data_IF_934151872990
#
_entry.id   IF_934151872990
#
_cell.length_a   1.000
_cell.length_b   1.000
_cell.length_c   1.000
_cell.angle_alpha   90.00
_cell.angle_beta   90.00
_cell.angle_gamma   90.00
#
_symmetry.space_group_name_H-M   'P 1'
#
loop_
_entity.id
_entity.type
_entity.pdbx_description
1 polymer ?
#
# COMPACT_ATOMS: atom_id res chain seq x y z
N UNK A 1 -2.92 22.02 11.13
CA UNK A 1 -2.02 21.36 9.96
C UNK A 1 -0.90 22.05 10.11
N UNK A 2 0.07 21.03 11.04
CA UNK A 2 2.12 21.76 11.18
C UNK A 2 2.29 21.34 9.56
N UNK A 3 2.48 21.96 8.54
CA UNK A 3 3.42 21.70 7.15
C UNK A 3 4.50 21.53 7.84
N UNK A 4 5.14 20.09 7.36
CA UNK A 4 6.40 19.61 7.59
C UNK A 4 7.39 20.45 6.58
N UNK A 5 8.58 20.98 7.34
CA UNK A 5 9.25 21.74 6.19
C UNK A 5 9.83 20.72 5.22
N UNK A 6 10.22 21.29 3.67
CA UNK A 6 10.58 21.17 2.73
C UNK A 6 11.65 19.74 2.95
N UNK A 7 11.50 18.53 1.83
CA UNK A 7 12.18 17.25 1.97
C UNK A 7 14.02 18.67 1.47
N UNK A 8 14.97 18.09 2.60
CA UNK A 8 16.18 18.80 1.84
C UNK A 8 16.81 17.50 0.79
N UNK A 9 17.67 18.09 0.11
CA UNK A 9 18.84 17.08 -0.86
C UNK A 9 19.40 16.05 -0.11
N UNK A 10 19.43 14.86 -0.60
CA UNK A 10 20.87 13.51 -0.01
C UNK A 10 21.75 14.81 -0.34
N UNK A 11 22.76 14.32 0.51
CA UNK A 11 24.20 14.28 0.32
C UNK A 11 25.17 13.44 -0.17
N UNK A 12 26.24 14.15 -0.48
CA UNK A 12 27.48 13.10 -1.37
C UNK A 12 26.74 12.65 -2.96
N UNK A 13 25.45 13.12 -3.00
CA UNK A 13 24.86 12.51 -4.87
C UNK A 13 24.93 13.57 -5.60
N UNK A 14 25.79 13.46 -7.06
CA UNK A 14 25.56 14.35 -7.86
C UNK A 14 24.24 13.39 -9.09
N UNK A 15 23.45 14.23 -10.04
CA UNK A 15 22.77 13.78 -10.60
C UNK A 15 23.27 13.92 -12.09
N UNK A 16 23.74 12.94 -13.23
CA UNK A 16 24.24 13.10 -14.39
C UNK A 16 23.13 12.78 -15.44
N UNK A 17 23.37 13.44 -16.40
CA UNK A 17 22.84 13.45 -17.93
C UNK A 17 22.02 12.40 -17.97
N UNK A 18 22.06 11.30 -17.16
CA UNK A 18 21.18 9.57 -17.50
C UNK A 18 20.34 9.94 -16.39
N UNK A 19 19.82 10.84 -15.26
CA UNK A 19 19.11 11.49 -14.50
C UNK A 19 19.03 10.37 -13.55
N UNK A 20 17.96 10.00 -12.74
CA UNK A 20 17.64 9.01 -11.46
C UNK A 20 18.08 7.64 -11.84
N UNK A 21 17.69 7.17 -13.67
CA UNK A 21 17.27 5.73 -13.74
C UNK A 21 19.01 5.43 -14.28
N UNK A 22 20.49 6.41 -13.52
CA UNK A 22 21.15 5.75 -13.91
C UNK A 22 22.43 5.75 -12.86
N UNK A 23 21.70 6.16 -11.53
CA UNK A 23 22.00 6.05 -10.01
C UNK A 23 22.51 4.61 -9.92
N UNK A 24 23.31 4.40 -9.49
CA UNK A 24 23.00 3.00 -8.46
C UNK A 24 22.38 3.29 -7.54
N UNK A 25 20.93 2.44 -6.76
CA UNK A 25 20.21 2.42 -6.14
C UNK A 25 21.00 2.09 -4.82
N UNK A 26 21.36 1.54 -4.52
CA UNK A 26 22.96 1.02 -2.94
C UNK A 26 23.31 2.24 -2.89
N UNK A 27 23.99 3.58 -3.35
CA UNK A 27 24.13 4.39 -3.10
C UNK A 27 23.07 5.71 -2.83
N UNK A 28 21.83 5.47 -3.93
CA UNK A 28 20.81 6.79 -3.15
C UNK A 28 20.37 6.09 -1.86
N UNK A 29 20.29 4.65 -1.55
CA UNK A 29 19.94 4.63 -0.26
C UNK A 29 20.72 4.70 0.88
N UNK A 30 21.97 4.62 0.59
CA UNK A 30 23.04 4.58 1.60
C UNK A 30 22.86 6.28 1.94
N UNK A 31 22.39 7.31 1.50
CA UNK A 31 22.48 8.75 1.74
C UNK A 31 21.52 9.14 2.05
N UNK A 32 20.20 8.52 2.15
CA UNK A 32 18.58 8.33 2.86
C UNK A 32 19.07 7.98 4.15
N UNK A 33 19.15 8.59 5.41
CA UNK A 33 19.27 8.45 6.87
C UNK A 33 17.98 7.34 6.92
N UNK A 34 17.15 7.40 6.18
CA UNK A 34 15.75 6.57 6.85
C UNK A 34 15.87 5.17 6.02
N UNK A 35 16.42 5.18 4.76
CA UNK A 35 16.54 3.94 3.97
C UNK A 35 18.19 3.75 4.47
N UNK A 36 18.98 4.10 4.50
CA UNK A 36 20.12 3.31 4.81
C UNK A 36 20.72 1.52 5.64
N UNK A 37 19.75 1.42 6.62
CA UNK A 37 19.97 0.36 7.02
C UNK A 37 19.47 -0.68 5.85
N UNK A 38 18.36 -0.20 5.27
CA UNK A 38 18.34 -1.33 3.20
C UNK A 38 19.55 -0.95 2.66
N UNK A 39 20.20 -0.10 2.44
CA UNK A 39 21.42 -0.16 1.50
C UNK A 39 22.32 -1.38 1.14
N UNK A 40 22.70 -2.32 2.20
CA UNK A 40 23.52 -3.41 1.83
C UNK A 40 23.06 -4.79 1.56
N UNK A 41 21.84 -4.52 1.29
CA UNK A 41 20.41 -5.87 1.43
C UNK A 41 20.68 -6.42 0.04
N UNK A 42 20.78 -7.16 -0.43
CA UNK A 42 20.57 -7.73 -1.62
C UNK A 42 19.40 -7.51 -2.67
N UNK A 43 19.28 -7.84 -4.02
CA UNK A 43 18.87 -7.28 -4.51
C UNK A 43 17.04 -8.57 -4.87
N UNK A 44 16.23 -8.55 -4.81
CA UNK A 44 14.86 -9.06 -4.38
C UNK A 44 13.73 -9.40 -5.90
N UNK A 45 13.36 -10.40 -6.92
CA UNK A 45 12.77 -10.45 -7.86
C UNK A 45 11.29 -10.34 -7.55
N UNK A 46 11.05 -10.72 -6.12
CA UNK A 46 9.11 -11.17 -5.89
C UNK A 46 9.17 -10.88 -4.65
N UNK A 47 8.17 -10.84 -3.96
CA UNK A 47 7.73 -10.54 -2.15
C UNK A 47 8.09 -11.85 -1.62
N UNK A 48 8.44 -11.50 -0.41
CA UNK A 48 8.23 -12.87 0.55
C UNK A 48 10.14 -13.10 1.26
N UNK A 49 11.15 -12.54 0.62
CA UNK A 49 12.63 -12.28 1.14
C UNK A 49 12.72 -11.05 1.64
N UNK A 50 13.59 -10.85 2.65
CA UNK A 50 14.34 -9.53 2.90
C UNK A 50 14.94 -9.13 1.58
N UNK A 51 14.84 -7.74 1.29
CA UNK A 51 15.99 -7.14 0.20
C UNK A 51 15.34 -6.41 -0.55
N UNK A 52 15.94 -5.82 -1.52
CA UNK A 52 15.73 -4.69 -2.07
C UNK A 52 14.98 -5.04 -3.76
N UNK A 53 13.81 -4.80 -4.16
CA UNK A 53 13.50 -4.86 -5.07
C UNK A 53 13.90 -3.99 -6.37
N UNK A 54 13.70 -4.56 -7.54
CA UNK A 54 13.82 -3.31 -8.78
C UNK A 54 13.32 -1.95 -8.39
N UNK A 55 14.39 -0.99 -9.13
CA UNK A 55 13.52 0.29 -8.79
C UNK A 55 12.33 0.76 -9.82
N UNK A 56 11.20 1.27 -9.42
CA UNK A 56 10.49 1.75 -10.74
C UNK A 56 10.88 2.96 -10.62
N UNK A 57 10.72 3.69 -12.38
CA UNK A 57 10.86 5.09 -12.50
C UNK A 57 9.56 5.75 -13.49
N UNK A 58 9.05 6.25 -12.43
CA UNK A 58 7.94 7.32 -13.01
C UNK A 58 7.72 8.82 -12.76
N UNK A 59 6.97 9.39 -13.97
CA UNK A 59 6.77 10.71 -13.62
C UNK A 59 5.51 11.34 -12.40
N UNK A 60 5.32 11.34 -11.15
CA UNK A 60 5.25 11.76 -10.50
C UNK A 60 4.59 12.98 -9.96
N UNK A 61 6.16 13.78 -10.65
CA UNK A 61 6.25 15.42 -9.97
C UNK A 61 5.28 16.35 -11.74
N UNK A 62 5.26 15.25 -12.69
CA UNK A 62 4.67 15.97 -13.88
C UNK A 62 5.93 17.10 -14.66
N UNK A 63 6.98 16.72 -14.47
CA UNK A 63 8.02 17.65 -14.82
C UNK A 63 8.54 16.74 -16.44
N UNK A 64 8.22 15.36 -16.33
CA UNK A 64 8.58 14.83 -17.60
C UNK A 64 9.62 14.04 -17.64
N UNK A 65 10.25 13.85 -16.53
CA UNK A 65 11.38 13.62 -15.91
C UNK A 65 10.93 11.96 -14.51
N UNK A 66 11.81 11.40 -15.10
CA UNK A 66 11.32 10.32 -14.12
C UNK A 66 11.98 9.78 -12.57
N UNK A 67 10.91 9.84 -11.96
CA UNK A 67 11.10 9.75 -10.31
C UNK A 67 11.48 8.06 -10.20
N UNK A 68 12.57 8.29 -9.00
CA UNK A 68 12.83 6.83 -9.20
C UNK A 68 12.34 6.51 -7.41
N UNK A 69 11.23 5.42 -7.61
CA UNK A 69 10.51 4.37 -6.40
C UNK A 69 11.41 3.61 -6.42
N UNK A 70 11.48 2.75 -4.59
CA UNK A 70 12.38 1.50 -4.45
C UNK A 70 11.43 1.33 -3.64
N UNK A 71 10.91 -0.07 -3.37
CA UNK A 71 10.74 -1.09 -2.45
C UNK A 71 11.55 -1.79 -2.06
N UNK A 72 11.42 -2.04 -0.44
CA UNK A 72 12.60 -3.45 -0.08
C UNK A 72 12.00 -3.82 1.11
N UNK A 73 11.54 -5.20 1.34
CA UNK A 73 10.88 -5.96 1.98
C UNK A 73 12.14 -6.48 3.70
N UNK A 74 11.59 -6.42 4.78
CA UNK A 74 12.62 -6.68 5.72
C UNK A 74 12.28 -7.96 6.49
N UNK A 75 13.22 -8.62 7.35
CA UNK A 75 13.04 -9.63 7.90
C UNK A 75 11.35 -9.62 8.78
N UNK A 76 10.94 -8.49 9.28
CA UNK A 76 10.11 -8.29 10.05
C UNK A 76 8.67 -8.72 9.07
N UNK A 77 8.35 -8.79 7.95
CA UNK A 77 7.22 -8.71 6.97
C UNK A 77 6.96 -7.44 6.92
N UNK A 78 7.26 -6.59 6.68
CA UNK A 78 7.52 -5.38 6.73
C UNK A 78 7.85 -4.90 4.88
N UNK A 79 7.33 -4.04 4.31
CA UNK A 79 7.72 -3.59 2.81
C UNK A 79 7.49 -1.91 3.11
N UNK A 80 8.66 -1.70 3.20
CA UNK A 80 9.19 0.00 2.62
C UNK A 80 9.21 0.55 1.67
N UNK A 81 8.56 1.52 1.23
CA UNK A 81 8.69 2.23 0.41
C UNK A 81 9.19 3.85 0.12
N UNK A 82 10.08 4.34 -0.35
CA UNK A 82 10.94 5.56 -0.99
C UNK A 82 10.83 6.10 -2.54
N UNK A 83 10.64 7.25 -2.14
CA UNK A 83 10.40 7.90 -3.65
C UNK A 83 11.51 9.37 -3.72
N UNK A 84 12.16 9.06 -4.37
CA UNK A 84 13.31 10.00 -5.08
C UNK A 84 12.67 11.03 -5.94
N UNK A 85 12.73 12.48 -6.03
CA UNK A 85 12.94 13.13 -7.70
C UNK A 85 14.41 13.79 -7.79
N UNK A 86 14.66 14.14 -9.02
CA UNK A 86 15.84 15.15 -9.23
C UNK A 86 15.12 16.95 -9.24
N UNK A 87 16.10 17.53 -8.69
CA UNK A 87 16.13 18.91 -8.71
C UNK A 87 17.41 19.43 -9.17
N UNK A 88 17.67 19.88 -9.95
CA UNK A 88 18.70 20.80 -10.19
C UNK A 88 20.21 20.22 -9.97
N UNK A 89 20.26 18.78 -10.53
CA UNK A 89 21.32 17.81 -10.28
C UNK A 89 21.74 17.33 -8.65
N UNK A 90 20.63 17.59 -7.73
CA UNK A 90 20.41 16.62 -6.76
C UNK A 90 19.09 16.20 -5.97
N UNK A 91 19.53 14.75 -5.75
CA UNK A 91 18.09 14.10 -5.27
C UNK A 91 17.73 14.59 -3.98
N UNK A 92 16.09 14.48 -4.27
CA UNK A 92 15.20 15.10 -2.84
C UNK A 92 14.38 13.59 -2.54
N UNK A 93 14.36 13.08 -1.59
CA UNK A 93 13.37 12.07 -1.08
C UNK A 93 11.81 12.96 -1.06
N UNK A 94 11.13 12.37 -1.34
CA UNK A 94 9.70 13.10 -1.61
C UNK A 94 8.40 12.20 -1.06
N UNK A 95 8.94 10.65 -1.07
CA UNK A 95 7.65 9.78 -0.20
C UNK A 95 8.99 8.92 0.88
N UNK A 96 8.17 8.64 1.70
CA UNK A 96 8.96 7.22 2.76
C UNK A 96 7.50 6.69 3.62
N UNK A 97 7.38 6.11 2.97
CA UNK A 97 6.51 4.78 4.16
C UNK A 97 6.73 3.30 4.15
N UNK A 98 6.05 2.61 5.13
CA UNK A 98 6.19 2.02 5.49
C UNK A 98 4.34 0.93 6.10
N UNK A 99 4.40 -0.48 5.35
CA UNK A 99 2.92 -1.56 5.46
C UNK A 99 3.64 -2.96 5.90
N UNK A 100 2.89 -3.40 6.45
CA UNK A 100 3.23 -5.13 5.93
C UNK A 100 2.53 -5.54 5.06
N UNK A 101 2.79 -5.69 3.84
CA UNK A 101 3.26 -6.53 2.41
C UNK A 101 2.50 -5.36 1.39
N UNK A 102 3.04 -4.49 1.36
CA UNK A 102 2.83 -3.46 0.59
C UNK A 102 2.44 -3.63 -0.61
N UNK A 103 1.53 -3.36 -1.53
CA UNK A 103 1.20 -3.35 -3.03
C UNK A 103 1.32 -1.37 -3.57
N UNK A 104 1.74 -1.54 -4.63
CA UNK A 104 1.61 -0.33 -5.19
C UNK A 104 1.27 -0.31 -6.36
N UNK A 105 0.54 1.16 -6.58
CA UNK A 105 0.09 1.37 -8.16
C UNK A 105 -0.30 2.63 -8.40
N UNK A 106 -0.49 3.14 -9.59
CA UNK A 106 -0.13 4.30 -10.10
C UNK A 106 -1.41 4.68 -10.69
N UNK A 107 -2.30 5.91 -10.11
CA UNK A 107 -3.41 7.07 -10.66
C UNK A 107 -2.96 8.20 -11.69
N UNK A 108 -2.34 7.59 -13.05
CA UNK A 108 -2.06 9.41 -13.56
C UNK A 108 -0.26 9.45 -12.73
N UNK A 109 -0.10 10.42 -12.25
CA UNK A 109 0.77 10.77 -11.31
C UNK A 109 0.47 10.70 -9.70
N UNK A 110 -0.71 9.80 -9.53
CA UNK A 110 -0.83 9.69 -8.25
C UNK A 110 0.11 8.21 -8.02
N UNK A 111 0.32 8.09 -6.35
CA UNK A 111 0.79 6.78 -5.98
C UNK A 111 -0.83 6.38 -5.31
N UNK A 112 -0.67 5.51 -5.33
CA UNK A 112 -1.87 4.54 -4.44
C UNK A 112 -1.47 3.33 -3.45
N UNK A 113 -1.55 3.22 -2.65
CA UNK A 113 -0.70 2.46 -1.64
C UNK A 113 -1.46 1.79 -0.62
N UNK A 114 -1.47 0.34 -0.87
CA UNK A 114 -2.41 -0.38 -0.29
C UNK A 114 -1.79 -1.56 0.76
N UNK A 115 -2.13 -1.82 1.52
CA UNK A 115 -1.81 -2.32 2.83
C UNK A 115 -2.79 -3.12 3.43
N UNK A 116 -2.86 -4.60 3.54
CA UNK A 116 -3.79 -5.36 4.63
C UNK A 116 -3.49 -4.90 6.25
N UNK A 117 -5.01 -4.66 6.46
CA UNK A 117 -5.16 -4.77 7.97
C UNK A 117 -4.93 -5.94 8.56
N UNK A 118 -4.90 -6.18 9.74
CA UNK A 118 -4.94 -7.63 10.29
C UNK A 118 -6.63 -7.92 11.03
N UNK A 119 -7.48 -7.01 10.97
CA UNK A 119 -9.15 -7.82 10.97
C UNK A 119 -9.25 -8.46 9.06
N UNK A 120 -8.71 -8.80 8.48
CA UNK A 120 -8.85 -8.57 7.15
C UNK A 120 -9.63 -7.56 6.08
N UNK A 121 -9.01 -6.74 6.49
CA UNK A 121 -9.80 -5.57 5.41
C UNK A 121 -8.34 -5.34 4.81
N UNK A 122 -8.79 -3.62 4.40
CA UNK A 122 -7.41 -3.18 3.60
C UNK A 122 -7.76 -1.44 3.91
N UNK A 123 -6.22 -1.26 3.97
CA UNK A 123 -6.29 0.66 4.00
C UNK A 123 -5.55 1.13 2.39
N UNK A 124 -6.00 1.96 2.13
CA UNK A 124 -5.90 2.41 0.72
C UNK A 124 -4.92 3.96 0.92
N UNK A 125 -4.04 4.16 0.87
CA UNK A 125 -3.44 5.59 0.85
C UNK A 125 -3.13 5.98 -0.72
N UNK A 126 -4.13 7.03 -1.06
CA UNK A 126 -3.63 8.09 -2.17
C UNK A 126 -2.89 8.99 -1.81
N UNK A 127 -1.65 8.99 -2.42
CA UNK A 127 -0.93 10.39 -2.56
C UNK A 127 -0.69 11.02 -3.63
N UNK A 128 -0.43 11.99 -3.75
CA UNK A 128 -0.52 13.22 -4.62
C UNK A 128 1.00 14.21 -4.33
N UNK A 129 1.62 14.65 -5.39
CA UNK A 129 2.42 15.83 -5.72
C UNK A 129 2.06 17.10 -5.31
N UNK A 130 2.67 17.42 -4.50
CA UNK A 130 2.33 19.00 -3.69
C UNK A 130 3.18 20.42 -4.01
N UNK A 131 4.04 20.02 -4.76
CA UNK A 131 5.09 20.70 -5.33
C UNK A 131 6.17 20.91 -4.21
N UNK A 132 6.02 19.78 -2.83
CA UNK A 132 7.33 19.60 -2.23
C UNK A 132 7.45 17.89 -1.94
N UNK A 133 6.44 17.45 -2.14
CA UNK A 133 6.48 16.07 -1.73
C UNK A 133 5.36 15.36 -2.11
N UNK A 134 5.29 13.99 -2.06
CA UNK A 134 4.40 13.33 -2.09
C UNK A 134 3.51 13.14 -0.46
N UNK A 135 2.28 13.77 -1.22
CA UNK A 135 1.07 14.41 0.32
C UNK A 135 0.21 13.78 0.45
N UNK A 136 -0.41 13.27 1.22
CA UNK A 136 -2.24 12.09 1.13
C UNK A 136 -2.93 13.08 0.64
N UNK A 137 -3.96 12.26 0.02
CA UNK A 137 -4.98 12.96 -0.53
C UNK A 137 -5.90 12.22 0.15
N UNK A 138 -5.75 10.86 -0.10
CA UNK A 138 -7.11 10.23 0.74
C UNK A 138 -6.37 9.17 1.70
N UNK A 139 -6.39 8.48 2.68
CA UNK A 139 -6.48 7.31 3.46
C UNK A 139 -7.95 6.49 3.57
N UNK A 140 -8.20 5.58 3.01
CA UNK A 140 -9.67 4.43 3.15
C UNK A 140 -8.96 3.26 3.48
N UNK A 141 -10.20 3.21 4.68
CA UNK A 141 -10.05 1.58 5.24
C UNK A 141 -11.41 1.28 5.19
N UNK A 142 -11.05 -0.24 4.87
CA UNK A 142 -12.02 -0.95 4.32
C UNK A 142 -12.36 -1.76 5.50
N UNK A 143 -12.45 -2.23 6.14
CA UNK A 143 -13.35 -3.19 7.26
C UNK A 143 -14.49 -4.30 6.39
N UNK A 144 -13.44 -5.53 6.86
CA UNK A 144 -14.19 -6.88 6.19
C UNK A 144 -15.56 -6.68 7.41
N UNK A 145 -16.49 -6.33 7.10
CA UNK A 145 -18.12 -7.02 8.52
C UNK A 145 -18.00 -7.84 8.31
N UNK A 146 -17.39 -8.86 10.10
CA UNK A 146 -17.46 -9.88 10.28
C UNK A 146 -18.90 -10.24 9.76
N UNK A 147 -18.69 -11.48 9.12
CA UNK A 147 -20.34 -12.22 8.64
C UNK A 147 -20.55 -12.47 10.77
N UNK A 148 -21.98 -11.06 10.42
CA UNK A 148 -22.82 -11.63 12.02
C UNK A 148 -22.81 -12.94 11.82
N UNK A 149 -23.13 -13.71 12.98
CA UNK A 149 -23.39 -14.97 13.31
C UNK A 149 -24.30 -14.88 13.27
N UNK A 150 -24.82 -15.40 11.94
CA UNK A 150 -26.45 -15.58 11.38
C UNK A 150 -26.65 -16.89 12.96
N UNK A 151 -27.47 -16.15 13.87
CA UNK A 151 -27.94 -16.94 15.28
C UNK A 151 -28.70 -17.92 14.57
N UNK A 152 -28.54 -19.17 14.62
CA UNK A 152 -29.34 -20.34 14.92
C UNK A 152 -30.47 -20.25 13.83
N UNK A 153 -30.75 -20.82 13.42
CA UNK A 153 -31.94 -22.02 12.46
C UNK A 153 -32.74 -22.29 14.01
N UNK A 154 -34.32 -22.43 13.11
CA UNK A 154 -35.35 -23.40 13.93
C UNK A 154 -35.85 -22.43 14.98
N UNK A 155 -37.25 -22.13 14.48
CA UNK A 155 -38.42 -22.57 14.66
C UNK A 155 -39.91 -21.57 13.48
N UNK A 156 -39.73 -22.69 12.55
CA UNK A 156 -41.56 -22.40 11.88
C UNK A 156 -42.22 -23.07 12.70
N UNK A 157 -43.65 -21.61 13.03
CA UNK A 157 -44.62 -22.33 13.14
C UNK A 157 -45.43 -22.46 12.22
N UNK A 158 -45.63 -24.04 11.72
CA UNK A 158 -46.69 -24.34 10.96
C UNK A 158 -47.67 -23.83 11.25
N UNK A 159 -48.84 -23.86 9.55
CA UNK A 159 -50.09 -23.79 9.73
C UNK A 159 -50.45 -25.13 10.28
N UNK A 160 -51.73 -24.54 11.34
CA UNK A 160 -52.27 -25.86 11.49
C UNK A 160 -53.64 -26.13 10.23
N UNK A 161 -53.58 -27.18 9.85
CA UNK A 161 -54.71 -27.22 8.71
C UNK A 161 -54.92 -28.62 8.19
N UNK A 162 -55.24 -29.46 8.79
CA UNK A 162 -56.18 -31.10 8.74
C UNK A 162 -55.99 -32.02 7.30
N UNK A 163 -55.52 -32.80 7.65
CA UNK A 163 -56.06 -33.76 6.86
C UNK A 163 -57.16 -34.18 7.08
N UNK A 164 -58.16 -34.44 5.59
CA UNK A 164 -59.34 -35.57 5.56
C UNK A 164 -58.87 -37.29 5.99
N UNK A 165 -59.58 -37.40 7.10
CA UNK A 165 -60.31 -38.55 6.41
C UNK A 165 -61.50 -39.09 7.57
N UNK A 166 -62.34 -39.30 7.56
CA UNK A 166 -63.86 -40.19 8.36
C UNK A 166 -63.54 -41.19 8.14
N UNK A 167 -63.86 -41.85 9.37
CA UNK A 167 -65.14 -43.17 8.94
C UNK A 167 -65.63 -43.00 10.27
N UNK A 168 -67.38 -42.65 9.90
CA UNK A 168 -68.70 -43.40 10.65
C UNK A 168 -68.31 -44.94 10.90
N UNK A 169 -68.99 -45.11 12.17
CA UNK A 169 -69.92 -45.69 11.84
C UNK A 169 -70.98 -45.71 13.56
N UNK A 170 -72.52 -45.64 13.21
CA UNK A 170 -73.64 -45.85 13.53
C UNK A 170 -73.85 -46.55 15.32
N UNK A 171 -74.91 -45.72 15.58
CA UNK A 171 -76.26 -46.87 16.53
C UNK A 171 -76.58 -45.92 17.68
N UNK A 172 -78.43 -46.47 18.13
CA UNK A 172 -79.07 -46.98 17.14
C UNK A 172 -80.52 -46.32 16.64
#
# INVERSE_FOLDING_TARGET
STRQPPPQPLRGLKVHAGGLASMDVHAVLRADPRTRPLADRGMIDRPGRAGIRPPMFLDLTGDKKPDMLVAADTESGRSILAVYTERGGKVYPILFTSGRSVSVETIGPDLLVRTPCADGGEQAVRFHWDGARMSTVSDIKNYKRSPHPTGTDDRRPGPSGSPADSPSPWGP
#
